data_IF_234898279843
#
_entry.id   IF_234898279843
#
_cell.length_a   1.000
_cell.length_b   1.000
_cell.length_c   1.000
_cell.angle_alpha   90.00
_cell.angle_beta   90.00
_cell.angle_gamma   90.00
#
_symmetry.space_group_name_H-M   'P 1'
#
loop_
_entity.id
_entity.type
_entity.pdbx_description
1 polymer ?
#
# COMPACT_ATOMS: atom_id res chain seq x y z
N UNK A 1 -0.60 -0.85 24.38
CA UNK A 1 0.21 -0.89 23.30
C UNK A 1 -0.96 -0.70 22.33
N UNK A 2 -0.37 -0.06 21.30
CA UNK A 2 -1.44 1.05 19.99
C UNK A 2 -0.67 0.24 18.27
N UNK A 3 -2.04 0.13 18.03
CA UNK A 3 -1.16 -0.41 16.39
C UNK A 3 -2.01 0.60 15.77
N UNK A 4 -1.14 0.69 14.57
CA UNK A 4 -1.79 1.48 13.72
C UNK A 4 -1.86 0.93 12.39
N UNK A 5 -2.86 0.61 10.99
CA UNK A 5 -2.87 0.23 10.31
C UNK A 5 -3.43 1.09 9.46
N UNK A 6 -2.43 1.10 7.56
CA UNK A 6 -3.24 1.66 6.90
C UNK A 6 -4.39 0.68 5.54
N UNK A 7 -4.86 1.08 5.29
CA UNK A 7 -5.68 0.44 4.55
C UNK A 7 -6.60 0.29 3.03
N UNK A 8 -6.14 -0.23 2.09
CA UNK A 8 -5.62 0.03 0.51
C UNK A 8 -7.19 -1.10 -0.11
N UNK A 9 -8.54 -0.49 -0.04
CA UNK A 9 -9.68 -1.22 -0.72
C UNK A 9 -9.39 -1.16 -2.41
N UNK A 10 -9.23 -3.09 -2.63
CA UNK A 10 -8.84 -3.04 -3.65
C UNK A 10 -10.15 -3.07 -4.79
N UNK A 11 -11.37 -3.12 -4.60
CA UNK A 11 -12.93 -2.75 -5.29
C UNK A 11 -13.71 -1.65 -4.34
N UNK A 12 -14.71 -1.17 -4.95
CA UNK A 12 -15.75 -0.14 -4.31
C UNK A 12 -16.84 -1.17 -4.09
N UNK A 13 -17.85 -0.86 -2.98
CA UNK A 13 -18.08 -1.67 -2.48
C UNK A 13 -18.50 -1.35 -0.82
N UNK A 14 -19.23 -1.79 -0.05
CA UNK A 14 -18.75 -2.10 1.43
C UNK A 14 -17.76 -3.10 1.86
N UNK A 15 -16.97 -2.62 2.64
CA UNK A 15 -16.12 -3.66 3.32
C UNK A 15 -16.26 -3.65 4.84
N UNK A 16 -16.07 -5.07 5.09
CA UNK A 16 -16.58 -5.42 6.81
C UNK A 16 -15.29 -5.63 6.76
N UNK A 17 -14.80 -4.53 8.04
CA UNK A 17 -13.96 -5.48 9.53
C UNK A 17 -14.04 -5.88 10.30
N UNK A 18 -13.62 -7.15 10.67
CA UNK A 18 -14.20 -7.93 11.94
C UNK A 18 -13.33 -7.02 13.11
N UNK A 19 -14.11 -7.26 14.08
CA UNK A 19 -13.27 -6.05 15.69
C UNK A 19 -12.23 -7.17 15.73
N UNK A 20 -11.13 -6.38 16.32
CA UNK A 20 -9.73 -7.31 17.30
C UNK A 20 -10.50 -8.07 17.80
N UNK A 21 -9.98 -9.19 18.33
CA UNK A 21 -10.40 -10.35 19.33
C UNK A 21 -9.16 -10.31 20.29
N UNK A 22 -9.52 -10.21 21.29
CA UNK A 22 -8.31 -10.40 22.70
C UNK A 22 -8.91 -11.67 23.07
N UNK A 23 -7.76 -12.70 23.31
CA UNK A 23 -8.18 -13.83 24.30
C UNK A 23 -7.15 -13.99 25.20
N UNK A 24 -7.95 -13.69 26.57
CA UNK A 24 -7.06 -13.71 28.10
C UNK A 24 -7.41 -14.42 29.68
N UNK A 25 -7.32 -15.02 30.19
CA UNK A 25 -7.68 -15.45 31.48
C UNK A 25 -7.45 -14.57 32.64
N UNK A 26 -8.43 -14.65 33.24
CA UNK A 26 -8.97 -13.84 34.50
C UNK A 26 -8.71 -15.28 35.71
N UNK A 27 -8.13 -14.94 36.37
CA UNK A 27 -8.05 -15.61 37.77
C UNK A 27 -9.52 -15.51 38.14
N UNK A 28 -10.66 -16.27 38.79
CA UNK A 28 -11.54 -16.66 39.55
C UNK A 28 -10.88 -17.34 40.66
N UNK A 29 -11.31 -16.34 42.26
CA UNK A 29 -11.42 -16.65 43.92
C UNK A 29 -12.28 -17.18 43.75
N UNK A 30 -12.45 -18.61 43.56
CA UNK A 30 -14.13 -19.34 44.46
C UNK A 30 -13.95 -19.09 46.00
N UNK A 31 -14.94 -18.91 46.60
CA UNK A 31 -15.46 -18.72 47.95
C UNK A 31 -15.44 -20.06 48.33
N UNK A 32 -14.09 -20.72 48.46
CA UNK A 32 -14.45 -22.14 49.37
C UNK A 32 -15.04 -21.89 50.65
N UNK A 33 -15.94 -22.98 51.20
CA UNK A 33 -16.30 -22.84 52.26
C UNK A 33 -15.21 -23.09 53.26
N UNK A 34 -15.95 -22.81 54.67
CA UNK A 34 -14.81 -22.60 55.79
C UNK A 34 -14.53 -23.91 56.57
N UNK A 35 -14.94 -24.73 55.57
CA UNK A 35 -15.07 -26.20 56.14
C UNK A 35 -14.34 -27.47 54.91
N UNK A 36 -13.85 -26.40 54.24
CA UNK A 36 -12.49 -27.25 53.53
C UNK A 36 -11.30 -27.32 53.31
N UNK A 37 -10.52 -27.97 54.38
CA UNK A 37 -9.58 -27.79 54.94
C UNK A 37 -8.21 -27.53 53.87
N UNK A 38 -7.32 -27.50 53.95
CA UNK A 38 -5.85 -27.36 53.31
C UNK A 38 -5.70 -27.92 51.92
N UNK A 39 -6.65 -28.62 50.89
CA UNK A 39 -6.77 -28.85 49.60
C UNK A 39 -7.38 -27.43 48.98
N UNK A 40 -8.58 -26.86 49.55
CA UNK A 40 -9.20 -25.86 48.35
C UNK A 40 -8.40 -24.70 48.14
N UNK A 41 -7.16 -24.62 48.97
CA UNK A 41 -6.45 -23.24 48.34
C UNK A 41 -5.24 -23.44 47.22
N UNK A 42 -5.14 -24.71 46.52
CA UNK A 42 -4.22 -24.89 45.73
C UNK A 42 -5.15 -24.74 44.19
N UNK A 43 -6.36 -24.15 44.33
CA UNK A 43 -6.83 -24.84 42.83
C UNK A 43 -7.42 -23.37 42.62
N UNK A 44 -6.24 -22.10 41.77
CA UNK A 44 -6.54 -20.84 41.77
C UNK A 44 -6.92 -21.09 39.70
N UNK A 45 -8.62 -21.23 39.72
CA UNK A 45 -8.87 -21.83 38.53
C UNK A 45 -9.10 -20.62 37.95
N UNK A 46 -8.31 -20.30 36.49
CA UNK A 46 -8.37 -19.18 35.81
C UNK A 46 -9.34 -19.35 34.64
N UNK A 47 -10.53 -18.61 34.38
CA UNK A 47 -11.42 -18.66 33.38
C UNK A 47 -11.47 -17.83 31.66
N UNK A 48 -11.09 -18.58 30.80
CA UNK A 48 -10.87 -18.10 29.76
C UNK A 48 -11.73 -16.41 29.21
N UNK A 49 -11.43 -15.28 28.82
CA UNK A 49 -12.34 -14.58 28.03
C UNK A 49 -11.60 -14.44 26.71
N UNK A 50 -12.85 -14.40 26.40
CA UNK A 50 -12.67 -13.53 24.56
C UNK A 50 -13.41 -12.26 24.83
N UNK A 51 -12.47 -10.97 24.22
CA UNK A 51 -13.14 -10.09 24.04
C UNK A 51 -13.49 -9.45 22.89
N UNK A 52 -14.76 -9.06 22.09
CA UNK A 52 -14.53 -8.63 20.73
C UNK A 52 -14.50 -7.22 20.81
N UNK A 53 -13.91 -6.46 20.41
CA UNK A 53 -13.80 -5.08 19.59
C UNK A 53 -14.94 -4.81 18.87
N UNK A 54 -15.53 -3.55 18.43
CA UNK A 54 -16.62 -3.39 17.50
C UNK A 54 -15.82 -3.35 16.13
N UNK A 55 -16.59 -4.22 15.22
CA UNK A 55 -16.71 -4.12 13.65
C UNK A 55 -16.68 -3.18 13.03
N UNK A 56 -15.61 -2.69 12.01
CA UNK A 56 -15.68 -1.29 11.17
C UNK A 56 -16.61 -1.72 9.80
N UNK A 57 -17.39 -0.83 9.47
CA UNK A 57 -18.18 -0.96 8.27
C UNK A 57 -17.42 -0.08 6.88
N UNK A 58 -16.50 -0.04 6.27
CA UNK A 58 -16.41 1.01 5.46
C UNK A 58 -17.14 1.10 3.92
N UNK A 59 -17.29 2.27 3.65
CA UNK A 59 -17.67 2.37 2.10
C UNK A 59 -17.12 3.23 1.36
N UNK A 60 -16.68 2.22 0.50
CA UNK A 60 -15.44 2.48 -0.75
C UNK A 60 -16.40 3.11 -1.90
N UNK A 61 -15.85 4.58 -2.59
CA UNK A 61 -16.40 4.98 -3.68
C UNK A 61 -16.61 4.19 -5.05
N UNK A 62 -16.83 4.26 -5.78
CA UNK A 62 -16.37 3.70 -7.10
C UNK A 62 -15.88 4.85 -7.82
N UNK A 63 -15.13 4.27 -8.77
CA UNK A 63 -14.27 5.53 -9.88
C UNK A 63 -15.82 6.46 -10.40
N UNK A 64 -14.96 7.38 -10.51
CA UNK A 64 -15.67 8.98 -10.82
C UNK A 64 -16.13 8.17 -12.15
N UNK A 65 -17.87 9.08 -12.82
CA UNK A 65 -18.32 8.07 -14.16
C UNK A 65 -17.84 9.36 -14.86
N UNK A 66 -17.47 8.72 -16.30
CA UNK A 66 -16.88 9.57 -17.26
C UNK A 66 -15.61 8.91 -17.95
N UNK A 67 -14.64 8.84 -16.42
CA UNK A 67 -13.60 8.28 -16.63
C UNK A 67 -13.50 6.33 -16.82
N UNK A 68 -13.63 5.75 -18.14
CA UNK A 68 -13.81 4.56 -18.80
C UNK A 68 -12.57 3.93 -18.87
N UNK A 69 -11.55 4.75 -19.40
CA UNK A 69 -10.20 4.18 -19.76
C UNK A 69 -8.94 4.66 -19.09
N UNK A 70 -7.92 3.90 -19.20
CA UNK A 70 -6.63 4.18 -18.54
C UNK A 70 -6.84 4.24 -17.01
N UNK A 71 -5.62 4.61 -16.35
CA UNK A 71 -5.32 4.22 -14.71
C UNK A 71 -6.04 5.33 -14.13
N UNK A 72 -6.83 4.44 -12.96
CA UNK A 72 -7.15 5.38 -11.97
C UNK A 72 -6.66 5.65 -10.75
N UNK A 73 -5.90 6.64 -10.54
CA UNK A 73 -4.79 6.68 -8.90
C UNK A 73 -6.34 7.28 -8.08
N UNK A 74 -6.63 6.98 -6.88
CA UNK A 74 -7.59 7.68 -5.80
C UNK A 74 -6.25 8.23 -5.16
N UNK A 75 -5.26 9.48 -5.35
CA UNK A 75 -4.52 9.38 -4.69
C UNK A 75 -5.20 11.38 -4.12
N UNK A 76 -4.25 11.31 -3.39
CA UNK A 76 -4.88 13.11 -2.66
C UNK A 76 -3.82 14.14 -3.64
N UNK A 77 -2.90 13.55 -3.76
CA UNK A 77 -1.37 14.42 -4.70
C UNK A 77 -1.12 13.59 -5.63
N UNK A 78 -0.97 13.76 -6.52
CA UNK A 78 0.28 12.66 -7.97
C UNK A 78 0.97 14.06 -8.29
N UNK A 79 2.32 13.49 -8.15
CA UNK A 79 3.44 14.48 -8.96
C UNK A 79 4.03 13.43 -10.16
N UNK A 80 4.35 13.75 -11.28
CA UNK A 80 4.96 13.06 -12.15
C UNK A 80 6.43 14.18 -12.25
N UNK A 81 7.55 13.83 -12.73
CA UNK A 81 8.88 14.66 -12.99
C UNK A 81 9.43 13.40 -14.25
N UNK A 82 10.41 14.21 -15.01
CA UNK A 82 10.99 13.85 -15.97
C UNK A 82 12.30 14.44 -16.08
N UNK A 83 13.50 13.11 -16.05
CA UNK A 83 14.61 13.96 -16.57
C UNK A 83 15.51 13.17 -17.68
N UNK A 84 15.98 13.68 -18.57
CA UNK A 84 16.16 13.27 -19.05
C UNK A 84 18.17 13.53 -19.40
N UNK A 85 18.66 12.41 -20.19
CA UNK A 85 19.95 12.45 -20.69
C UNK A 85 20.44 11.83 -21.85
N UNK A 86 21.62 12.67 -22.47
CA UNK A 86 21.56 13.92 -22.50
C UNK A 86 20.58 14.82 -21.84
N UNK A 87 20.74 15.78 -21.39
CA UNK A 87 20.11 17.04 -21.22
C UNK A 87 19.55 17.62 -22.51
N UNK A 88 20.27 17.88 -23.48
CA UNK A 88 21.00 18.18 -24.56
C UNK A 88 19.49 17.99 -26.20
N UNK A 89 19.27 16.85 -25.02
CA UNK A 89 18.10 16.12 -25.94
C UNK A 89 18.77 15.51 -27.35
N UNK A 90 20.10 15.83 -27.88
CA UNK A 90 20.70 15.50 -28.84
C UNK A 90 21.73 14.02 -28.97
N UNK A 91 21.07 12.75 -29.37
CA UNK A 91 21.16 11.71 -30.09
C UNK A 91 22.15 11.65 -30.85
N UNK A 92 23.69 11.49 -30.56
CA UNK A 92 24.43 10.96 -31.71
C UNK A 92 24.48 9.85 -32.13
N UNK A 93 24.35 9.32 -33.59
CA UNK A 93 24.37 7.71 -33.66
C UNK A 93 25.18 6.78 -32.95
N UNK A 94 24.38 5.46 -32.20
CA UNK A 94 25.16 5.12 -31.52
C UNK A 94 25.00 5.21 -29.63
N UNK A 95 24.59 6.25 -29.39
CA UNK A 95 24.36 6.66 -27.90
C UNK A 95 23.06 6.66 -27.51
N UNK A 96 22.50 6.03 -26.68
CA UNK A 96 21.26 5.71 -26.25
C UNK A 96 20.55 7.49 -25.81
N UNK A 97 19.47 7.54 -26.16
CA UNK A 97 18.86 8.88 -24.92
C UNK A 97 17.80 8.18 -24.01
N UNK A 98 18.54 8.43 -22.48
CA UNK A 98 17.78 8.36 -21.59
C UNK A 98 16.79 8.78 -20.21
N UNK A 99 15.30 8.59 -20.37
CA UNK A 99 14.63 9.61 -19.73
C UNK A 99 14.73 8.78 -18.03
N UNK A 100 14.61 9.39 -17.10
CA UNK A 100 14.37 9.07 -16.17
C UNK A 100 12.78 9.65 -15.35
N UNK A 101 11.76 9.13 -15.15
CA UNK A 101 10.69 9.17 -14.80
C UNK A 101 10.10 9.52 -13.21
N UNK A 102 10.33 9.80 -12.88
CA UNK A 102 9.44 10.21 -11.19
C UNK A 102 8.50 10.32 -11.11
N UNK A 103 7.47 9.31 -10.54
CA UNK A 103 5.90 9.46 -10.41
C UNK A 103 5.73 9.14 -9.00
N UNK A 104 5.15 10.28 -8.04
CA UNK A 104 4.86 9.48 -6.68
C UNK A 104 3.49 10.61 -6.50
N UNK A 105 3.06 9.46 -5.64
CA UNK A 105 1.65 9.86 -5.30
C UNK A 105 1.15 9.43 -3.90
N UNK A 106 0.55 10.71 -3.20
CA UNK A 106 0.16 10.68 -1.46
C UNK A 106 -1.82 10.06 -1.52
N UNK A 107 -1.13 8.86 -0.63
CA UNK A 107 -2.40 7.53 -0.34
C UNK A 107 -2.45 6.53 -0.91
N UNK A 108 -1.27 6.31 -1.40
CA UNK A 108 -1.29 5.12 -2.23
C UNK A 108 0.18 4.38 -2.20
N UNK A 109 0.18 2.92 -2.23
CA UNK A 109 1.27 2.37 -2.73
C UNK A 109 2.00 2.17 -3.64
N UNK A 110 3.29 2.20 -3.94
CA UNK A 110 4.11 2.17 -5.29
C UNK A 110 3.06 1.25 -5.83
N UNK A 111 2.99 0.24 -5.15
CA UNK A 111 2.36 -1.15 -6.52
C UNK A 111 0.97 -0.76 -7.20
N UNK A 112 0.21 0.16 -6.41
CA UNK A 112 -1.02 0.64 -7.25
C UNK A 112 -0.45 1.32 -8.46
N UNK A 113 0.87 2.48 -8.33
CA UNK A 113 1.42 2.65 -9.46
C UNK A 113 1.26 2.25 -10.76
N UNK A 114 0.63 3.07 -12.07
CA UNK A 114 0.83 2.64 -13.38
C UNK A 114 2.39 1.96 -13.78
N UNK A 115 2.34 1.06 -14.56
CA UNK A 115 3.47 0.77 -15.32
C UNK A 115 3.81 1.71 -16.16
N UNK A 116 4.99 2.81 -16.31
CA UNK A 116 5.04 4.06 -16.76
C UNK A 116 5.63 3.15 -17.77
N UNK A 117 6.25 2.21 -18.00
CA UNK A 117 6.76 1.56 -19.54
C UNK A 117 5.60 1.17 -20.32
N UNK A 118 4.90 0.93 -20.31
CA UNK A 118 4.02 0.61 -20.90
C UNK A 118 2.83 1.18 -21.20
N UNK A 119 2.88 2.88 -20.30
CA UNK A 119 2.39 3.90 -21.33
C UNK A 119 2.92 4.41 -22.14
N UNK A 120 4.26 4.56 -22.43
CA UNK A 120 4.80 5.20 -23.29
C UNK A 120 4.73 4.40 -24.81
N UNK A 121 4.51 5.31 -25.61
CA UNK A 121 4.55 5.13 -27.12
C UNK A 121 6.14 5.64 -27.96
N UNK A 122 6.95 4.79 -28.22
CA UNK A 122 8.18 5.24 -28.45
C UNK A 122 7.79 6.39 -30.09
N UNK A 123 8.49 7.41 -30.28
CA UNK A 123 8.28 8.02 -31.78
C UNK A 123 8.87 7.07 -32.76
N UNK A 124 8.28 7.15 -33.60
CA UNK A 124 8.85 6.93 -34.91
C UNK A 124 10.18 6.59 -35.32
N UNK A 125 10.46 5.42 -35.81
CA UNK A 125 12.00 5.53 -35.67
C UNK A 125 13.44 5.32 -34.44
N UNK A 126 12.39 5.19 -33.05
CA UNK A 126 13.01 4.84 -31.79
C UNK A 126 12.48 3.23 -31.14
N UNK A 127 13.12 2.56 -30.94
CA UNK A 127 12.82 1.74 -29.72
C UNK A 127 13.27 2.07 -28.10
N UNK A 128 12.17 1.95 -27.44
CA UNK A 128 12.23 2.46 -26.39
C UNK A 128 12.75 0.62 -25.26
N UNK A 129 13.49 0.99 -24.29
CA UNK A 129 14.16 -0.07 -23.44
C UNK A 129 13.60 0.23 -22.33
N UNK A 130 12.99 -0.68 -21.28
CA UNK A 130 12.62 0.15 -19.97
C UNK A 130 13.12 -0.54 -19.05
N UNK A 131 14.32 -0.02 -17.84
CA UNK A 131 15.30 -0.48 -17.09
C UNK A 131 13.42 -1.27 -15.97
N UNK A 132 14.58 -1.87 -14.79
CA UNK A 132 13.54 -2.73 -13.86
C UNK A 132 13.21 -1.19 -13.07
N UNK A 133 11.60 -0.84 -12.59
CA UNK A 133 11.57 -0.09 -11.77
C UNK A 133 11.73 0.25 -10.69
N UNK A 134 12.18 1.18 -9.60
CA UNK A 134 12.46 1.31 -8.24
C UNK A 134 11.18 1.89 -7.47
N UNK A 135 10.66 0.93 -6.49
CA UNK A 135 9.60 0.80 -6.35
C UNK A 135 9.76 1.53 -4.54
N UNK A 136 9.31 2.25 -4.08
CA UNK A 136 9.65 2.90 -2.62
C UNK A 136 8.63 3.31 -2.19
N UNK A 137 7.97 2.91 -0.57
CA UNK A 137 6.87 2.83 0.58
C UNK A 137 7.15 3.60 1.18
N UNK A 138 6.54 4.93 1.86
CA UNK A 138 7.31 6.21 3.15
C UNK A 138 5.75 6.12 3.29
N UNK A 139 5.98 6.28 4.90
CA UNK A 139 4.82 7.08 5.85
C UNK A 139 5.35 8.59 6.08
N UNK A 140 4.86 9.45 5.57
CA UNK A 140 5.00 11.07 6.01
C UNK A 140 3.77 11.50 6.79
N UNK A 141 4.26 11.44 8.04
CA UNK A 141 3.16 11.62 9.07
C UNK A 141 2.25 10.33 9.30
N UNK A 142 0.94 10.47 8.35
CA UNK A 142 -0.41 9.65 8.75
C UNK A 142 -0.55 9.51 7.09
N UNK A 143 0.35 9.99 6.19
CA UNK A 143 -0.09 9.33 4.78
C UNK A 143 0.83 8.49 4.31
N UNK A 144 0.23 7.77 3.49
CA UNK A 144 1.40 6.93 2.85
C UNK A 144 2.03 7.24 1.54
N UNK A 145 2.91 7.35 1.23
CA UNK A 145 3.60 7.89 -0.26
C UNK A 145 4.22 6.78 -0.61
N UNK A 146 3.45 6.33 -2.09
CA UNK A 146 4.06 5.72 -3.26
C UNK A 146 4.69 6.36 -4.04
N UNK A 147 6.18 5.98 -4.34
CA UNK A 147 6.93 6.41 -5.73
C UNK A 147 7.23 5.26 -6.77
N UNK A 148 7.52 5.99 -7.88
CA UNK A 148 7.78 4.61 -8.79
C UNK A 148 8.67 5.46 -9.73
N UNK A 149 9.99 5.25 -9.50
CA UNK A 149 11.28 5.57 -10.59
C UNK A 149 11.20 4.99 -11.80
N UNK A 150 11.46 5.00 -12.68
CA UNK A 150 11.33 4.26 -14.07
C UNK A 150 11.91 4.99 -15.37
N UNK A 151 13.06 4.23 -15.56
CA UNK A 151 14.02 4.56 -16.80
C UNK A 151 13.60 3.88 -18.00
N UNK A 152 13.99 4.65 -19.28
CA UNK A 152 13.61 3.73 -20.15
C UNK A 152 15.21 4.86 -21.20
N UNK A 153 15.23 3.99 -21.64
CA UNK A 153 16.62 3.96 -22.81
C UNK A 153 15.91 4.22 -24.12
N UNK A 154 15.70 5.15 -25.50
CA UNK A 154 15.40 5.05 -26.68
C UNK A 154 16.75 4.80 -27.37
N UNK A 155 16.34 3.97 -28.60
CA UNK A 155 17.70 3.60 -29.55
C UNK A 155 17.45 3.93 -30.65
N UNK A 156 18.01 4.78 -31.97
CA UNK A 156 17.69 4.67 -33.21
C UNK A 156 17.70 3.64 -34.06
N UNK A 157 16.84 3.41 -34.39
CA UNK A 157 16.42 2.09 -35.36
C UNK A 157 16.81 2.01 -36.60
N UNK A 158 18.17 2.71 -37.01
CA UNK A 158 18.90 2.82 -38.36
C UNK A 158 18.29 4.27 -38.86
#
# INVERSE_FOLDING_TARGET
>A
MTRRYALFPLRSGTVHLAGPVLDGQVAVTQNTSPWSGFFGQLVQSARPIEIHGDPIVLSVRPRPPGQRSGDWLPARQVTLSAQWSPATLRAQAGNPLTVTLHLRATGLTAGQLPNLAHLITPPAGLSAYPDKPRLRNTMQGEEMVGERDQTLAFIANR
#
